data_IF_113225846226
#
_entry.id   IF_113225846226
#
_cell.length_a   1.000
_cell.length_b   1.000
_cell.length_c   1.000
_cell.angle_alpha   90.00
_cell.angle_beta   90.00
_cell.angle_gamma   90.00
#
_symmetry.space_group_name_H-M   'P 1'
#
loop_
_entity.id
_entity.type
_entity.pdbx_description
1 polymer ?
#
# COMPACT_ATOMS: atom_id res chain seq x y z
N UNK A 1 -10.69 -10.83 -8.55
CA UNK A 1 -12.04 -10.76 -7.96
C UNK A 1 -11.42 -9.78 -6.34
N UNK A 2 -10.71 -10.28 -5.69
CA UNK A 2 -9.84 -10.21 -4.29
C UNK A 2 -9.58 -9.03 -4.63
N UNK A 3 -8.60 -8.33 -5.61
CA UNK A 3 -8.23 -6.66 -5.76
C UNK A 3 -9.69 -5.88 -5.67
N UNK A 4 -10.30 -6.38 -6.86
CA UNK A 4 -11.67 -5.06 -6.88
C UNK A 4 -12.68 -5.38 -5.78
N UNK A 5 -12.76 -6.33 -4.89
CA UNK A 5 -13.38 -5.86 -3.39
C UNK A 5 -12.28 -4.90 -2.52
N UNK A 6 -11.00 -5.20 -2.56
CA UNK A 6 -10.52 -4.70 -2.05
C UNK A 6 -10.42 -3.57 -2.16
N UNK A 7 -10.07 -2.73 -3.43
CA UNK A 7 -9.90 -1.68 -4.10
C UNK A 7 -11.42 -0.66 -3.80
N UNK A 8 -12.78 -1.50 -3.93
CA UNK A 8 -14.39 -0.78 -3.58
C UNK A 8 -13.98 -0.70 -2.17
N UNK A 9 -13.38 -1.34 -1.26
CA UNK A 9 -13.21 -0.89 0.39
C UNK A 9 -12.63 0.72 0.50
N UNK A 10 -12.34 1.44 -0.72
CA UNK A 10 -10.80 2.12 -0.83
C UNK A 10 -9.58 1.99 -0.45
N UNK A 11 -9.50 1.10 -0.69
CA UNK A 11 -7.77 0.58 -0.33
C UNK A 11 -6.90 1.33 -1.46
N UNK A 12 -5.95 1.56 -1.24
CA UNK A 12 -4.81 2.09 -1.84
C UNK A 12 -3.82 1.78 -2.79
N UNK A 13 -3.60 1.57 -3.98
CA UNK A 13 -2.54 1.03 -4.83
C UNK A 13 -1.46 1.96 -4.68
N UNK A 14 -0.11 1.52 -3.73
CA UNK A 14 0.75 2.07 -4.20
C UNK A 14 1.91 1.60 -5.06
N UNK A 15 1.98 1.79 -6.08
CA UNK A 15 2.42 1.08 -7.49
C UNK A 15 3.97 1.86 -7.42
N UNK A 16 5.09 1.49 -6.56
CA UNK A 16 6.18 1.99 -6.81
C UNK A 16 7.07 1.56 -7.47
N UNK A 17 7.95 2.29 -8.35
CA UNK A 17 8.74 1.64 -8.77
C UNK A 17 9.81 0.93 -8.03
N UNK A 18 10.41 -0.17 -7.91
CA UNK A 18 11.46 -0.65 -7.41
C UNK A 18 12.63 -0.73 -8.58
N UNK A 19 13.61 -0.74 -7.34
CA UNK A 19 15.03 -0.77 -8.01
C UNK A 19 15.22 -2.96 -8.84
N UNK A 20 15.86 -3.31 -9.06
CA UNK A 20 16.38 -5.04 -9.67
C UNK A 20 17.47 -4.99 -9.84
N UNK A 21 17.92 -5.46 -8.94
CA UNK A 21 19.65 -5.16 -9.48
C UNK A 21 20.64 -6.26 -9.84
N UNK A 22 20.83 -6.71 -10.91
CA UNK A 22 21.18 -7.71 -11.86
C UNK A 22 22.51 -8.37 -11.46
N UNK A 23 23.24 -9.53 -11.03
CA UNK A 23 24.66 -9.61 -10.50
C UNK A 23 24.59 -10.87 -11.46
N UNK A 24 26.25 -10.81 -11.48
CA UNK A 24 26.48 -11.57 -11.94
C UNK A 24 26.66 -13.13 -11.46
N UNK A 25 28.08 -14.24 -12.25
CA UNK A 25 27.84 -15.31 -11.34
C UNK A 25 28.46 -15.48 -10.26
N UNK A 26 29.63 -14.57 -9.49
CA UNK A 26 29.86 -14.54 -8.35
C UNK A 26 29.73 -13.27 -7.49
N UNK A 27 28.14 -12.93 -8.07
CA UNK A 27 27.45 -11.87 -7.05
C UNK A 27 27.84 -10.13 -7.05
N UNK A 28 28.91 -10.17 -7.88
CA UNK A 28 28.86 -8.61 -8.88
C UNK A 28 27.69 -7.80 -9.43
N UNK A 29 27.56 -6.43 -8.63
CA UNK A 29 26.11 -5.76 -9.32
C UNK A 29 27.00 -5.55 -11.15
N UNK A 30 25.99 -6.45 -12.17
CA UNK A 30 26.14 -5.64 -13.20
C UNK A 30 25.30 -4.54 -14.44
N UNK A 31 24.20 -4.37 -13.38
CA UNK A 31 23.21 -3.90 -13.96
C UNK A 31 22.19 -3.45 -12.35
N UNK A 32 21.11 -2.08 -12.78
CA UNK A 32 20.46 -1.82 -12.01
C UNK A 32 19.30 -1.57 -13.29
N UNK A 33 17.66 -2.40 -13.23
CA UNK A 33 16.73 -2.15 -13.73
C UNK A 33 15.41 -1.66 -13.35
N UNK A 34 14.26 -1.34 -13.69
CA UNK A 34 13.27 -1.32 -12.94
C UNK A 34 12.39 -2.69 -12.97
N UNK A 35 12.35 -2.76 -11.46
CA UNK A 35 11.51 -4.47 -11.41
C UNK A 35 9.88 -4.11 -12.11
N UNK A 36 9.60 -5.31 -12.38
CA UNK A 36 8.24 -5.06 -13.32
C UNK A 36 7.56 -6.02 -12.06
N UNK A 37 6.04 -5.82 -11.42
CA UNK A 37 5.39 -6.49 -11.12
C UNK A 37 4.12 -7.40 -11.91
N UNK A 38 4.56 -8.76 -11.94
CA UNK A 38 3.38 -9.63 -12.63
C UNK A 38 2.22 -9.74 -12.27
N UNK A 39 1.65 -10.24 -13.21
CA UNK A 39 0.42 -10.81 -12.57
C UNK A 39 -0.09 -12.32 -11.25
N UNK A 40 1.12 -12.74 -11.87
CA UNK A 40 1.81 -13.69 -10.89
C UNK A 40 1.72 -13.50 -9.27
N UNK A 41 2.59 -12.37 -8.68
CA UNK A 41 3.20 -11.36 -8.25
C UNK A 41 1.92 -11.08 -7.00
N UNK A 42 0.73 -10.56 -8.13
CA UNK A 42 -0.34 -9.63 -7.82
C UNK A 42 -1.45 -10.69 -7.32
N UNK A 43 -1.31 -11.91 -8.01
CA UNK A 43 -2.22 -12.87 -7.48
C UNK A 43 -1.93 -13.22 -5.87
N UNK A 44 -0.62 -13.44 -6.04
CA UNK A 44 0.07 -13.96 -4.74
C UNK A 44 -0.34 -13.07 -3.18
N UNK A 45 -0.45 -11.99 -3.83
CA UNK A 45 -0.22 -10.35 -2.77
C UNK A 45 -1.57 -10.46 -2.64
N UNK A 46 -2.74 -10.84 -3.87
CA UNK A 46 -3.81 -10.55 -3.23
C UNK A 46 -4.57 -11.81 -1.89
N UNK A 47 -4.15 -12.87 -2.30
CA UNK A 47 -3.90 -14.23 -0.87
C UNK A 47 -3.27 -13.79 0.00
N UNK A 48 -2.70 -13.40 0.06
CA UNK A 48 -1.73 -13.42 1.07
C UNK A 48 -2.15 -11.71 2.19
N UNK A 49 -2.98 -11.22 1.04
CA UNK A 49 -3.66 -10.10 2.15
C UNK A 49 -4.80 -10.59 3.00
N UNK A 50 -5.75 -11.36 2.32
CA UNK A 50 -6.95 -11.81 2.83
C UNK A 50 -6.69 -12.57 3.95
N UNK A 51 -5.52 -13.66 4.08
CA UNK A 51 -4.85 -14.49 4.79
C UNK A 51 -4.96 -13.55 5.53
N UNK A 52 -3.88 -12.32 5.92
CA UNK A 52 -2.99 -12.08 6.75
C UNK A 52 -4.90 -11.02 7.39
N UNK A 53 -5.81 -10.78 6.81
CA UNK A 53 -6.68 -10.22 7.45
C UNK A 53 -7.62 -10.79 8.12
N UNK A 54 -7.97 -12.17 7.97
CA UNK A 54 -8.71 -13.23 8.18
C UNK A 54 -8.20 -13.54 9.25
N UNK A 55 -6.59 -13.89 8.96
CA UNK A 55 -6.00 -14.48 10.75
C UNK A 55 -6.44 -12.95 11.87
N UNK A 56 -5.81 -12.22 10.89
CA UNK A 56 -6.58 -10.78 12.61
C UNK A 56 -7.70 -10.34 12.85
N UNK A 57 -8.28 -11.06 11.95
CA UNK A 57 -9.99 -10.89 12.09
C UNK A 57 -10.24 -12.23 13.64
N UNK A 58 -9.77 -13.17 13.18
CA UNK A 58 -10.06 -14.11 14.08
C UNK A 58 -9.00 -13.81 14.93
N UNK A 59 -8.50 -14.09 15.41
CA UNK A 59 -8.19 -13.18 16.67
C UNK A 59 -8.64 -12.03 17.42
N UNK A 60 -9.36 -11.43 16.65
CA UNK A 60 -9.90 -10.33 17.37
C UNK A 60 -11.20 -10.38 17.70
N UNK A 61 -11.94 -11.52 17.62
CA UNK A 61 -13.07 -11.56 17.90
C UNK A 61 -12.98 -13.04 18.50
N UNK A 62 -11.92 -13.55 18.97
CA UNK A 62 -11.26 -14.43 20.35
C UNK A 62 -11.11 -13.52 21.27
N UNK A 63 -10.37 -12.10 21.32
CA UNK A 63 -10.61 -11.54 22.43
C UNK A 63 -9.17 -11.60 23.02
N UNK A 64 -8.00 -12.62 22.65
CA UNK A 64 -7.06 -12.63 23.05
C UNK A 64 -5.84 -11.67 22.85
N UNK A 65 -4.73 -11.70 23.57
CA UNK A 65 -3.49 -10.55 22.93
C UNK A 65 -3.20 -11.64 21.32
N UNK A 66 -2.82 -10.79 20.54
CA UNK A 66 -2.46 -10.90 19.62
C UNK A 66 -1.47 -9.88 18.88
N UNK A 67 -0.79 -9.79 17.85
CA UNK A 67 0.15 -8.55 17.09
C UNK A 67 -0.26 -8.29 15.98
N UNK A 68 -0.86 -7.15 16.26
CA UNK A 68 -1.28 -6.46 14.56
C UNK A 68 -0.56 -5.20 14.28
N UNK A 69 -0.52 -5.19 12.96
CA UNK A 69 0.11 -4.18 12.11
C UNK A 69 -1.03 -3.16 11.85
N UNK A 70 -0.70 -1.84 12.46
CA UNK A 70 -1.96 -1.06 12.63
C UNK A 70 -1.11 0.43 11.46
N UNK A 71 -1.81 0.94 10.42
CA UNK A 71 -1.57 2.06 9.29
C UNK A 71 -2.42 3.03 10.02
N UNK A 72 -1.72 4.30 10.83
CA UNK A 72 -2.50 4.84 11.47
C UNK A 72 -3.17 6.31 9.99
N UNK A 73 -4.53 6.94 10.56
CA UNK A 73 -4.35 8.03 9.51
C UNK A 73 -3.24 9.10 9.41
N UNK A 74 -3.31 9.61 8.30
CA UNK A 74 -2.32 10.60 8.10
C UNK A 74 -2.62 12.06 8.90
N UNK A 75 -1.21 12.84 9.29
CA UNK A 75 -1.11 13.82 10.40
C UNK A 75 -2.27 14.95 9.49
N UNK A 76 -2.90 15.46 9.61
CA UNK A 76 -3.81 17.03 9.64
C UNK A 76 -2.86 17.83 9.20
N UNK A 77 -1.60 18.42 9.52
CA UNK A 77 -0.48 19.37 8.75
C UNK A 77 0.34 18.68 7.61
N UNK A 78 0.26 17.58 7.64
CA UNK A 78 0.76 16.73 6.43
C UNK A 78 -0.16 16.62 4.93
N UNK A 79 -1.59 16.11 5.28
CA UNK A 79 -2.76 16.92 4.73
C UNK A 79 -2.70 18.26 4.27
N UNK A 80 -2.31 19.05 5.06
CA UNK A 80 -2.54 20.31 4.55
C UNK A 80 -1.44 21.36 3.55
N UNK A 81 -0.40 20.59 3.94
CA UNK A 81 0.68 20.64 3.15
C UNK A 81 0.63 20.02 1.23
N UNK A 82 -0.21 19.02 1.47
CA UNK A 82 -0.13 18.16 0.67
C UNK A 82 -1.36 18.81 -0.44
N UNK A 83 -2.95 19.43 0.14
CA UNK A 83 -3.84 20.39 -0.44
C UNK A 83 -3.00 21.32 -1.00
N UNK A 84 -2.08 22.46 -0.33
CA UNK A 84 -1.48 23.87 -0.51
C UNK A 84 -0.90 23.32 -1.65
N UNK A 85 0.00 21.70 -1.97
CA UNK A 85 0.89 21.92 -3.03
C UNK A 85 -0.07 21.60 -4.59
N UNK A 86 -1.20 20.12 -4.29
CA UNK A 86 -2.01 20.35 -5.43
C UNK A 86 -2.50 21.33 -6.01
N UNK A 87 -3.52 22.38 -4.73
CA UNK A 87 -3.54 23.29 -5.66
C UNK A 87 -2.88 24.28 -6.74
N UNK A 88 -1.72 24.33 -6.44
CA UNK A 88 -0.45 25.16 -7.05
C UNK A 88 -1.04 24.59 -8.88
N UNK A 89 -1.03 23.01 -9.20
CA UNK A 89 -1.53 22.49 -10.14
C UNK A 89 -2.76 22.95 -10.82
N UNK A 90 -4.04 23.45 -9.85
CA UNK A 90 -5.27 23.87 -10.19
C UNK A 90 -6.25 22.86 -9.87
N UNK A 91 -5.83 21.89 -9.15
CA UNK A 91 -6.89 20.87 -7.96
C UNK A 91 -6.80 21.41 -6.85
N UNK A 92 -8.33 21.54 -6.51
CA UNK A 92 -9.17 21.93 -5.23
C UNK A 92 -10.08 20.55 -4.61
N UNK A 93 -9.28 20.44 -3.49
CA UNK A 93 -10.26 19.63 -2.65
C UNK A 93 -11.11 19.49 -1.52
N UNK A 94 -12.41 18.81 -1.91
CA UNK A 94 -13.28 19.54 -0.73
C UNK A 94 -13.64 18.69 0.18
N UNK A 95 -13.17 19.61 1.54
CA UNK A 95 -13.25 18.63 2.75
C UNK A 95 -12.25 19.05 3.41
N UNK A 96 -12.42 19.01 5.04
CA UNK A 96 -11.51 19.16 6.41
C UNK A 96 -10.43 17.97 6.18
N UNK A 97 -9.73 17.98 6.47
CA UNK A 97 -8.66 17.12 6.88
C UNK A 97 -9.53 15.57 7.48
N UNK A 98 -10.14 15.36 8.65
CA UNK A 98 -10.94 14.64 8.88
C UNK A 98 -12.24 14.33 8.04
N UNK A 99 -12.51 15.09 7.01
CA UNK A 99 -14.10 14.74 6.92
C UNK A 99 -13.93 14.77 5.13
N UNK A 100 -12.50 14.39 4.72
CA UNK A 100 -12.75 13.81 2.83
C UNK A 100 -13.09 12.28 3.16
#
# INVERSE_FOLDING_TARGET
ILRKRRMNRGAIDFDFKEAKVLVDAEGHPEDIVLRERSTAEKLIEEFMLVANETVAEHFHWLNVPFMYRVHEDPKEEKLQRFFEFIATFGYTVKGAANDI
#
